data_IF_728242150249
#
_entry.id   IF_728242150249
#
_cell.length_a   1.000
_cell.length_b   1.000
_cell.length_c   1.000
_cell.angle_alpha   90.00
_cell.angle_beta   90.00
_cell.angle_gamma   90.00
#
_symmetry.space_group_name_H-M   'P 1'
#
loop_
_entity.id
_entity.type
_entity.pdbx_description
1 polymer ?
#
# COMPACT_ATOMS: atom_id res chain seq x y z
N UNK A 1 -4.09 3.07 6.12
CA UNK A 1 -3.25 2.79 7.01
C UNK A 1 -2.15 3.41 6.70
N UNK A 2 -1.69 4.42 7.81
CA UNK A 2 -0.28 5.22 7.78
C UNK A 2 0.74 4.85 8.56
N UNK A 3 2.36 4.17 8.31
CA UNK A 3 3.05 3.35 9.19
C UNK A 3 4.31 4.12 8.96
N UNK A 4 4.54 4.01 9.97
CA UNK A 4 6.54 5.17 10.11
C UNK A 4 7.52 3.90 8.90
N UNK A 5 8.47 4.74 7.85
CA UNK A 5 9.23 3.46 7.84
C UNK A 5 10.24 2.82 8.94
N UNK A 6 10.58 3.73 9.53
CA UNK A 6 11.01 3.04 11.10
C UNK A 6 10.50 1.60 11.23
N UNK A 7 9.55 1.49 11.47
CA UNK A 7 8.68 0.23 11.97
C UNK A 7 8.59 -1.11 10.67
N UNK A 8 8.71 -0.56 9.45
CA UNK A 8 8.34 -1.31 8.35
C UNK A 8 9.71 -2.03 8.10
N UNK A 9 10.72 -0.87 8.14
CA UNK A 9 12.03 -1.52 7.80
C UNK A 9 12.65 -2.43 8.94
N UNK A 10 12.25 -2.51 10.13
CA UNK A 10 12.52 -3.36 11.16
C UNK A 10 11.70 -4.49 10.59
N UNK A 11 10.73 -4.45 10.17
CA UNK A 11 10.20 -5.95 10.14
C UNK A 11 10.72 -6.73 9.11
N UNK A 12 11.31 -6.09 8.30
CA UNK A 12 11.97 -6.82 6.90
C UNK A 12 13.16 -6.88 6.74
N UNK A 13 13.86 -7.06 8.05
CA UNK A 13 15.50 -7.03 8.10
C UNK A 13 16.40 -7.41 7.13
N UNK A 14 15.50 -9.06 6.65
CA UNK A 14 16.41 -9.85 5.36
C UNK A 14 16.80 -8.88 3.87
N UNK A 15 16.49 -7.19 4.02
CA UNK A 15 16.29 -6.44 2.79
C UNK A 15 18.39 -5.93 2.90
N UNK A 16 18.74 -7.09 2.08
CA UNK A 16 20.05 -6.72 1.39
C UNK A 16 20.22 -5.19 1.16
N UNK A 17 21.70 -4.69 2.06
CA UNK A 17 21.77 -3.55 2.07
C UNK A 17 21.35 -2.55 0.67
N UNK A 18 21.44 -3.14 -0.43
CA UNK A 18 21.39 -2.32 -1.56
C UNK A 18 19.98 -1.59 -1.94
N UNK A 19 19.44 -2.81 -1.65
CA UNK A 19 17.53 -2.54 -1.93
C UNK A 19 17.04 -1.42 -1.19
N UNK A 20 17.39 -1.73 0.07
CA UNK A 20 17.40 -0.63 1.14
C UNK A 20 17.52 0.75 0.98
N UNK A 21 18.97 1.10 -0.10
CA UNK A 21 19.09 2.65 -0.80
C UNK A 21 18.30 2.85 -1.48
N UNK A 22 17.37 2.29 -2.14
CA UNK A 22 16.29 2.69 -3.25
C UNK A 22 15.27 3.25 -2.32
N UNK A 23 14.65 3.01 -1.89
CA UNK A 23 13.55 2.74 -0.98
C UNK A 23 14.35 4.07 -0.12
N UNK A 24 15.12 4.57 0.34
CA UNK A 24 16.00 5.77 1.49
C UNK A 24 15.93 6.78 0.18
N UNK A 25 15.94 6.92 -1.05
CA UNK A 25 16.15 7.51 -2.11
C UNK A 25 14.96 8.07 -2.42
N UNK A 26 14.15 7.26 -2.24
CA UNK A 26 12.79 7.45 -2.38
C UNK A 26 12.05 8.47 -1.53
N UNK A 27 12.00 8.14 -0.37
CA UNK A 27 11.47 8.45 0.67
C UNK A 27 12.41 10.10 1.59
N UNK A 28 13.50 10.04 0.52
CA UNK A 28 14.32 11.68 1.23
C UNK A 28 15.05 10.95 2.11
N UNK A 29 14.89 9.73 3.25
CA UNK A 29 16.06 9.65 3.81
C UNK A 29 17.38 9.74 3.72
N UNK A 30 17.92 9.51 2.65
CA UNK A 30 18.96 10.04 1.94
C UNK A 30 18.55 10.68 0.57
N UNK A 31 19.42 11.98 0.62
CA UNK A 31 19.49 12.66 -0.52
C UNK A 31 19.88 11.98 -1.87
N UNK A 32 19.62 12.40 -2.88
CA UNK A 32 19.94 12.11 -4.16
C UNK A 32 21.45 12.77 -4.64
N UNK A 33 22.33 11.69 -4.83
CA UNK A 33 23.65 12.57 -5.66
C UNK A 33 23.63 12.97 -6.74
N UNK A 34 22.52 13.31 -7.97
CA UNK A 34 22.10 12.94 -9.15
C UNK A 34 20.92 14.19 -9.37
N UNK A 35 20.82 14.21 -10.24
CA UNK A 35 19.74 15.67 -10.50
C UNK A 35 18.18 14.96 -10.60
N UNK A 36 17.47 15.59 -9.72
CA UNK A 36 15.88 15.06 -9.10
C UNK A 36 15.14 16.20 -9.46
N UNK A 37 14.07 16.13 -9.65
CA UNK A 37 13.23 17.17 -9.73
C UNK A 37 12.79 17.46 -8.42
N UNK A 38 12.91 17.06 -7.08
CA UNK A 38 12.89 17.32 -5.98
C UNK A 38 14.07 17.45 -5.29
N UNK A 39 15.32 18.19 -5.26
CA UNK A 39 16.51 17.63 -4.34
C UNK A 39 16.67 16.92 -3.26
N UNK A 40 15.49 16.87 -2.09
CA UNK A 40 15.23 16.23 -1.14
C UNK A 40 14.94 14.95 -1.44
N UNK A 41 14.71 14.01 -2.67
CA UNK A 41 14.12 12.65 -2.68
C UNK A 41 14.28 12.33 -4.67
N UNK A 42 14.60 11.15 -4.85
CA UNK A 42 14.18 10.41 -6.13
C UNK A 42 12.82 10.20 -6.15
N UNK A 43 12.42 9.74 -7.44
CA UNK A 43 11.09 9.31 -8.01
C UNK A 43 11.40 8.13 -8.22
N UNK A 44 10.62 6.68 -8.07
CA UNK A 44 11.51 5.59 -9.23
C UNK A 44 11.63 5.41 -10.63
N UNK A 45 11.18 6.40 -11.17
CA UNK A 45 11.40 6.51 -12.54
C UNK A 45 12.68 7.48 -13.00
N UNK A 46 13.05 8.32 -12.05
CA UNK A 46 14.61 8.76 -11.64
C UNK A 46 15.59 7.69 -11.15
N UNK A 47 15.48 6.53 -10.63
CA UNK A 47 16.36 5.88 -10.25
C UNK A 47 16.85 4.88 -11.62
N UNK A 48 18.19 4.21 -11.29
CA UNK A 48 18.59 3.63 -12.09
C UNK A 48 17.93 2.08 -12.65
N UNK A 49 17.75 1.95 -13.65
CA UNK A 49 16.71 0.85 -14.28
C UNK A 49 17.23 -0.67 -13.36
N UNK A 50 18.70 -0.27 -13.51
CA UNK A 50 18.40 -1.73 -12.22
C UNK A 50 18.30 -1.77 -10.35
N UNK A 51 18.23 -0.69 -10.09
CA UNK A 51 17.76 -0.17 -8.78
C UNK A 51 16.01 -0.59 -9.06
N UNK A 52 15.31 -0.04 -10.18
CA UNK A 52 13.61 -0.15 -10.29
C UNK A 52 13.63 -1.52 -10.23
N UNK A 53 14.51 -2.45 -11.10
CA UNK A 53 13.99 -3.50 -11.37
C UNK A 53 14.29 -3.98 -9.85
N UNK A 54 15.13 -4.53 -9.39
CA UNK A 54 15.51 -4.97 -7.99
C UNK A 54 14.58 -4.25 -7.26
N UNK A 55 13.48 -3.93 -7.12
CA UNK A 55 12.54 -2.82 -5.94
C UNK A 55 11.48 -3.51 -6.61
N UNK A 56 11.09 -3.51 -7.64
CA UNK A 56 10.12 -4.66 -8.47
C UNK A 56 10.12 -5.83 -7.93
N UNK A 57 11.41 -6.54 -8.05
CA UNK A 57 11.49 -8.17 -7.93
C UNK A 57 11.63 -8.71 -6.54
N UNK A 58 11.76 -7.55 -5.69
CA UNK A 58 12.13 -7.76 -4.09
C UNK A 58 10.30 -8.10 -3.98
N UNK A 59 9.28 -7.03 -4.21
CA UNK A 59 7.94 -6.86 -4.36
C UNK A 59 7.35 -8.20 -5.03
N UNK A 60 7.70 -8.67 -5.97
CA UNK A 60 7.12 -9.87 -6.41
C UNK A 60 7.92 -11.37 -5.88
N UNK A 61 8.97 -11.30 -5.26
CA UNK A 61 9.14 -12.51 -4.19
C UNK A 61 8.63 -12.62 -3.32
N UNK A 62 8.25 -11.37 -2.14
CA UNK A 62 8.10 -11.49 -0.93
C UNK A 62 6.81 -11.27 -0.84
N UNK A 63 5.70 -11.47 -2.20
CA UNK A 63 4.20 -10.71 -2.31
C UNK A 63 3.64 -10.77 -1.33
N UNK A 64 3.35 -12.02 -0.78
CA UNK A 64 2.55 -12.51 0.40
C UNK A 64 2.77 -11.69 1.32
N UNK A 65 4.22 -12.29 1.74
CA UNK A 65 4.55 -11.50 3.23
C UNK A 65 4.31 -10.04 3.51
N UNK A 66 4.56 -9.25 2.40
CA UNK A 66 4.69 -7.92 2.27
C UNK A 66 3.08 -7.37 2.82
N UNK A 67 1.83 -8.48 1.80
CA UNK A 67 0.72 -7.78 1.56
C UNK A 67 -0.30 -8.36 2.80
N UNK A 68 0.05 -9.33 3.63
CA UNK A 68 0.12 -9.59 4.98
C UNK A 68 0.33 -8.82 6.40
N UNK A 69 1.91 -8.11 5.80
CA UNK A 69 1.71 -7.74 6.77
C UNK A 69 1.16 -5.90 7.00
N UNK A 70 0.92 -5.52 5.21
CA UNK A 70 -0.03 -4.33 5.31
C UNK A 70 -1.11 -4.20 5.61
N UNK A 71 -1.93 -5.34 5.63
CA UNK A 71 -3.23 -5.96 5.84
C UNK A 71 -3.99 -7.04 6.68
N UNK A 72 -3.01 -7.52 7.37
CA UNK A 72 -3.61 -8.35 8.60
C UNK A 72 -2.68 -7.66 9.84
N UNK A 73 -1.59 -7.62 9.48
CA UNK A 73 -0.28 -6.99 10.86
C UNK A 73 0.23 -8.31 11.34
N UNK A 74 1.18 -7.58 12.48
CA UNK A 74 2.32 -8.62 13.42
C UNK A 74 1.72 -8.93 14.40
N UNK A 75 2.15 -9.63 15.17
CA UNK A 75 1.87 -10.36 16.60
C UNK A 75 -0.05 -10.17 17.09
N UNK A 76 -0.06 -10.13 18.27
CA UNK A 76 -1.47 -10.44 18.85
C UNK A 76 -2.65 -9.38 18.75
N UNK A 77 -1.93 -8.70 17.56
CA UNK A 77 -3.72 -8.03 17.18
C UNK A 77 -3.65 -8.35 15.75
N UNK A 78 -4.00 -9.45 15.05
CA UNK A 78 -4.47 -9.48 13.80
C UNK A 78 -5.68 -9.32 13.40
N UNK A 79 -6.14 -8.68 12.05
CA UNK A 79 -7.22 -8.22 11.81
C UNK A 79 -7.45 -10.10 11.13
N UNK A 80 -8.56 -10.77 11.63
CA UNK A 80 -9.64 -11.24 11.18
C UNK A 80 -10.40 -11.20 10.41
N UNK A 81 -10.98 -10.41 10.27
CA UNK A 81 -12.07 -9.57 9.35
C UNK A 81 -12.05 -8.16 9.17
N UNK A 82 -12.43 -7.66 7.71
CA UNK A 82 -12.57 -6.51 7.49
C UNK A 82 -13.70 -6.35 7.05
N UNK A 83 -14.52 -5.00 7.58
CA UNK A 83 -15.58 -4.44 7.16
C UNK A 83 -15.33 -2.93 7.19
N UNK A 84 -15.80 -2.88 5.23
CA UNK A 84 -16.14 -1.64 4.55
C UNK A 84 -17.01 -1.51 4.64
N UNK A 85 -17.84 -0.10 4.86
CA UNK A 85 -19.40 0.95 4.78
C UNK A 85 -19.13 2.00 4.04
N UNK A 86 -19.84 2.09 3.02
CA UNK A 86 -19.83 2.93 1.99
C UNK A 86 -21.35 3.76 1.95
N UNK A 87 -21.75 4.93 2.64
CA UNK A 87 -22.91 5.89 2.66
C UNK A 87 -22.95 5.59 1.21
N UNK A 88 -23.70 5.89 0.63
CA UNK A 88 -23.86 6.61 -0.74
C UNK A 88 -24.75 8.07 -0.76
N UNK A 89 -24.54 9.27 -0.71
CA UNK A 89 -24.89 10.46 -0.37
C UNK A 89 -26.68 10.98 -1.03
N UNK A 90 -26.45 10.06 -2.90
CA UNK A 90 -27.21 10.35 -3.45
C UNK A 90 -28.73 9.40 -3.69
N UNK A 91 -28.15 8.02 -2.68
CA UNK A 91 -30.03 7.59 -2.13
C UNK A 91 -29.85 7.48 -0.94
N UNK A 92 -29.34 8.12 -0.08
CA UNK A 92 -29.27 8.16 1.15
C UNK A 92 -29.26 6.93 2.05
N UNK A 93 -28.51 6.13 1.82
CA UNK A 93 -28.63 4.69 1.95
C UNK A 93 -27.04 4.16 2.49
N UNK A 94 -27.29 3.47 3.32
CA UNK A 94 -25.52 2.83 3.69
C UNK A 94 -24.98 1.04 3.54
N UNK A 95 -24.46 1.07 2.61
CA UNK A 95 -23.93 -0.24 1.87
C UNK A 95 -23.03 -0.78 3.12
N UNK A 96 -22.74 -2.10 3.21
CA UNK A 96 -21.43 -2.60 4.21
C UNK A 96 -21.42 -3.94 3.02
N UNK A 97 -19.65 -4.40 3.80
CA UNK A 97 -19.33 -5.67 2.80
C UNK A 97 -18.59 -6.09 4.45
N UNK A 98 -18.49 -7.18 4.47
CA UNK A 98 -17.80 -7.85 5.50
C UNK A 98 -16.97 -8.92 4.94
N UNK A 99 -16.02 -9.53 4.84
CA UNK A 99 -15.10 -10.33 4.37
C UNK A 99 -13.89 -10.75 5.16
N UNK A 100 -13.54 -12.02 5.08
CA UNK A 100 -12.07 -12.36 5.79
C UNK A 100 -10.96 -12.03 5.38
N UNK A 101 -9.74 -12.04 6.19
CA UNK A 101 -9.13 -11.33 6.02
C UNK A 101 -8.04 -12.09 4.77
N UNK A 102 -8.26 -13.24 4.57
CA UNK A 102 -7.40 -13.72 3.22
C UNK A 102 -8.35 -13.78 2.34
N UNK A 103 -9.21 -13.29 2.12
CA UNK A 103 -10.14 -12.85 0.65
C UNK A 103 -9.69 -11.62 0.86
N UNK A 104 -9.45 -10.50 1.87
CA UNK A 104 -9.03 -9.65 1.58
C UNK A 104 -7.98 -9.33 0.99
N UNK A 105 -7.10 -9.81 1.75
CA UNK A 105 -5.35 -10.14 0.92
C UNK A 105 -5.26 -10.46 -0.62
N UNK A 106 -6.16 -11.84 -0.48
CA UNK A 106 -6.14 -12.27 -2.18
C UNK A 106 -6.70 -11.21 -3.26
N UNK A 107 -7.77 -10.39 -2.58
CA UNK A 107 -7.98 -9.79 -3.17
C UNK A 107 -7.50 -8.24 -3.89
N UNK A 108 -6.83 -7.33 -2.74
CA UNK A 108 -5.96 -6.30 -3.18
C UNK A 108 -4.54 -6.88 -3.39
N UNK A 109 -4.13 -7.99 -2.84
CA UNK A 109 -3.30 -8.75 -3.31
C UNK A 109 -3.07 -9.24 -4.73
N UNK A 110 -4.23 -9.01 -5.59
CA UNK A 110 -4.23 -9.59 -7.21
C UNK A 110 -3.51 -7.95 -7.68
N UNK A 111 -3.06 -8.90 -9.25
CA UNK A 111 -2.56 -7.61 -10.02
C UNK A 111 -0.78 -7.95 -10.62
N UNK A 112 -0.79 -6.74 -11.38
CA UNK A 112 0.86 -6.80 -11.77
C UNK A 112 1.42 -5.85 -10.17
N UNK A 113 2.83 -5.83 -10.15
CA UNK A 113 4.04 -5.22 -9.37
C UNK A 113 4.62 -4.31 -10.11
N UNK A 114 4.21 -2.62 -10.61
CA UNK A 114 4.61 -1.91 -11.31
C UNK A 114 5.04 -0.47 -11.07
N UNK A 115 5.90 0.29 -11.39
CA UNK A 115 5.85 1.82 -10.81
C UNK A 115 4.85 2.48 -11.57
N UNK A 116 4.37 3.23 -10.93
CA UNK A 116 3.39 4.39 -12.02
C UNK A 116 4.24 4.92 -12.89
N UNK A 117 3.35 5.69 -13.65
CA UNK A 117 4.31 6.15 -15.31
C UNK A 117 4.64 7.29 -14.56
N UNK A 118 4.51 8.03 -13.39
CA UNK A 118 4.96 9.09 -12.71
C UNK A 118 5.67 9.23 -11.89
N UNK A 119 6.54 7.80 -11.65
CA UNK A 119 7.39 7.39 -10.52
C UNK A 119 6.90 7.56 -9.11
N UNK A 120 5.78 8.01 -8.89
CA UNK A 120 5.75 8.69 -7.28
C UNK A 120 4.90 7.66 -6.49
N UNK A 121 4.75 6.46 -7.60
CA UNK A 121 4.02 5.31 -6.22
C UNK A 121 4.42 4.23 -7.24
N UNK A 122 4.85 3.35 -5.94
CA UNK A 122 4.45 1.38 -6.14
C UNK A 122 3.16 1.04 -6.39
N UNK A 123 2.88 0.55 -7.45
CA UNK A 123 2.09 -0.35 -7.49
C UNK A 123 2.53 -1.80 -7.05
N UNK A 124 1.23 -2.43 -5.77
CA UNK A 124 1.62 -3.72 -5.59
C UNK A 124 0.29 -4.34 -5.61
N UNK A 125 0.18 -4.46 -6.42
CA UNK A 125 -1.78 -5.45 -7.24
C UNK A 125 -2.56 -4.01 -6.66
N UNK A 126 -3.15 -4.38 -6.25
CA UNK A 126 -4.55 -3.13 -5.96
C UNK A 126 -3.57 -1.81 -4.96
N UNK A 127 -3.26 -2.47 -4.14
CA UNK A 127 -2.08 -1.32 -3.09
C UNK A 127 -1.54 -0.36 -3.91
N UNK A 128 -1.43 0.43 -3.25
CA UNK A 128 -0.68 1.83 -3.78
C UNK A 128 0.77 2.38 -2.66
N UNK A 129 1.67 1.61 -2.83
CA UNK A 129 3.33 2.24 -2.17
C UNK A 129 3.51 4.04 -2.72
N UNK A 130 3.73 4.60 -1.77
CA UNK A 130 3.92 6.45 -1.94
C UNK A 130 4.35 6.74 -0.45
N UNK A 131 5.69 7.75 -1.28
CA UNK A 131 5.92 8.52 0.10
C UNK A 131 4.79 9.29 1.04
N UNK A 132 4.59 9.38 1.92
CA UNK A 132 3.85 10.31 2.54
C UNK A 132 3.47 11.64 2.58
N UNK A 133 4.81 12.45 2.47
CA UNK A 133 4.92 14.00 2.47
C UNK A 133 3.72 14.84 3.56
N UNK A 134 4.63 15.70 4.03
CA UNK A 134 3.98 16.68 4.41
C UNK A 134 4.16 16.36 6.43
N UNK A 135 3.41 16.95 7.21
CA UNK A 135 3.74 17.24 8.58
C UNK A 135 3.06 15.62 9.16
N UNK A 136 3.70 15.31 10.32
CA UNK A 136 4.97 15.15 11.23
C UNK A 136 5.63 14.68 10.60
N UNK A 137 5.97 13.85 9.52
CA UNK A 137 6.67 12.57 8.96
C UNK A 137 6.38 12.52 7.63
N UNK A 138 7.23 13.46 6.86
CA UNK A 138 7.21 13.23 5.21
C UNK A 138 7.72 12.29 4.87
N UNK A 139 9.08 12.01 5.77
CA UNK A 139 10.17 10.75 4.89
C UNK A 139 9.32 8.93 5.08
N UNK A 140 8.03 9.19 5.90
CA UNK A 140 7.61 7.77 5.64
C UNK A 140 6.74 7.17 4.74
N UNK A 141 7.14 5.87 4.34
CA UNK A 141 5.75 5.27 3.07
C UNK A 141 4.49 5.47 4.12
N UNK A 142 3.63 5.19 2.64
CA UNK A 142 2.08 5.16 3.16
C UNK A 142 1.60 4.04 2.49
N UNK A 143 0.72 3.34 2.34
CA UNK A 143 -0.04 2.56 1.73
C UNK A 143 -1.37 2.94 1.15
N UNK A 144 -1.32 3.05 0.48
CA UNK A 144 -2.80 3.42 -0.04
C UNK A 144 -4.12 2.09 -0.63
N UNK A 145 -4.65 1.61 -0.59
CA UNK A 145 -5.81 0.87 -0.65
C UNK A 145 -7.25 1.68 -0.87
N UNK A 146 -8.02 1.03 -2.11
CA UNK A 146 -9.54 1.80 -2.35
C UNK A 146 -10.29 0.70 -1.70
N UNK A 147 -10.70 0.85 -0.24
CA UNK A 147 -11.90 -0.29 0.16
C UNK A 147 -13.06 -0.64 -0.35
N UNK A 148 -13.21 0.57 -0.98
CA UNK A 148 -14.56 0.45 -2.09
C UNK A 148 -14.43 -0.56 -2.80
N UNK A 149 -13.65 -0.93 -3.50
CA UNK A 149 -13.57 -2.40 -4.48
C UNK A 149 -13.79 -3.49 -4.21
N UNK A 150 -13.92 -3.49 -2.83
CA UNK A 150 -14.40 -5.09 -2.23
C UNK A 150 -16.12 -5.31 -2.36
N UNK A 151 -16.53 -4.09 -2.79
CA UNK A 151 -17.97 -4.37 -3.54
C UNK A 151 -17.94 -4.75 -4.76
N UNK A 152 -16.84 -5.04 -5.39
CA UNK A 152 -16.15 -5.42 -6.64
C UNK A 152 -17.10 -7.08 -6.60
N UNK A 153 -16.59 -7.75 -5.18
CA UNK A 153 -16.55 -9.11 -4.57
C UNK A 153 -17.95 -9.18 -4.59
N UNK A 154 -18.83 -8.70 -4.04
CA UNK A 154 -20.53 -8.87 -4.13
C UNK A 154 -21.13 -8.81 -5.76
N UNK A 155 -20.58 -7.83 -6.57
CA UNK A 155 -21.45 -7.77 -7.81
C UNK A 155 -21.74 -9.52 -8.49
N UNK A 156 -22.74 -9.62 -8.48
CA UNK A 156 -23.64 -10.25 -9.42
C UNK A 156 -23.39 -8.78 -10.17
N UNK A 157 -22.91 -9.27 -11.95
CA UNK A 157 -22.37 -8.08 -12.80
C UNK A 157 -23.88 -6.76 -12.61
N UNK A 158 -23.38 -5.70 -12.10
CA UNK A 158 -23.73 -4.58 -12.77
C UNK A 158 -23.09 -3.26 -12.68
N UNK A 159 -22.99 -2.71 -13.79
CA UNK A 159 -21.79 -1.39 -13.26
C UNK A 159 -22.10 -0.51 -13.07
N UNK A 160 -21.60 0.26 -11.82
CA UNK A 160 -21.99 1.41 -11.33
C UNK A 160 -20.49 2.60 -10.43
N UNK A 161 -20.58 3.99 -10.80
CA UNK A 161 -19.57 4.82 -10.30
C UNK A 161 -18.70 4.82 -8.92
N UNK A 162 -17.58 5.35 -8.87
CA UNK A 162 -17.40 5.80 -7.58
C UNK A 162 -17.39 6.74 -6.82
N UNK A 163 -17.74 6.71 -5.83
CA UNK A 163 -17.55 8.02 -4.53
C UNK A 163 -17.58 7.99 -2.78
N UNK A 164 -17.14 8.17 -2.50
CA UNK A 164 -16.77 8.15 -0.78
C UNK A 164 -16.61 6.77 -0.46
N UNK A 165 -16.07 6.32 0.47
CA UNK A 165 -15.60 5.04 1.68
C UNK A 165 -14.92 5.65 2.58
N UNK A 166 -15.30 4.75 4.03
CA UNK A 166 -14.94 4.80 5.59
C UNK A 166 -14.84 3.65 5.82
N UNK A 167 -13.53 3.02 6.37
CA UNK A 167 -12.84 2.08 6.63
C UNK A 167 -13.04 1.66 7.93
N UNK A 168 -13.53 0.41 8.83
CA UNK A 168 -13.51 -0.14 10.29
C UNK A 168 -12.66 -1.30 10.36
N UNK A 169 -11.64 -1.52 11.29
CA UNK A 169 -11.18 -2.36 11.10
C UNK A 169 -11.88 -3.21 12.60
N UNK A 170 -12.32 -4.61 12.72
CA UNK A 170 -12.70 -4.70 13.50
C UNK A 170 -11.66 -5.82 14.44
N UNK A 171 -11.58 -5.79 15.57
CA UNK A 171 -10.64 -6.47 16.43
C UNK A 171 -11.32 -7.58 17.26
N UNK A 172 -10.93 -8.46 17.26
CA UNK A 172 -11.73 -9.66 18.22
C UNK A 172 -11.26 -9.78 20.02
N UNK A 173 -12.13 -9.37 20.63
CA UNK A 173 -12.49 -9.49 22.36
C UNK A 173 -11.20 -10.93 22.34
N UNK A 174 -10.23 -10.17 23.16
CA UNK A 174 -9.70 -11.63 23.84
C UNK A 174 -10.07 -12.14 25.20
#
# INVERSE_FOLDING_TARGET
>A
MKTLLRNIIISWIFLNRNKIKALKLFTGEIKPNFKTKDPRRAKFTELPENMQKRIIDFFKTNRILVIADILKGRSGITADWVLVARYEENKNETDWILKDINTVMNFFGSGEIKISPTGSRLLIGKIGMQRKGGTPDPESLQFKINPCELFKLNRKRKNLTQNGCVKYFAETPQ
#
